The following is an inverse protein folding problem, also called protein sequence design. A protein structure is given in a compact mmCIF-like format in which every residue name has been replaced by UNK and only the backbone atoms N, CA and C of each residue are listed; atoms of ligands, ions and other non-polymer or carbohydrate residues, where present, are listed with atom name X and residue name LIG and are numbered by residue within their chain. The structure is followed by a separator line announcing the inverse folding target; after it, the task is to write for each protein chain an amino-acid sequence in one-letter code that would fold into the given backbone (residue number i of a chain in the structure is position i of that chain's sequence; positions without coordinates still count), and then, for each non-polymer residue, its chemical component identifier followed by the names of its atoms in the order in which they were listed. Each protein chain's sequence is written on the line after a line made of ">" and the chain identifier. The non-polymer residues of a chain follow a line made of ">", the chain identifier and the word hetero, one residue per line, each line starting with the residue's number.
data_IF_861517824456
#
_entry.id   IF_861517824456
#
_cell.length_a   1.000
_cell.length_b   1.000
_cell.length_c   1.000
_cell.angle_alpha   90.00
_cell.angle_beta   90.00
_cell.angle_gamma   90.00
#
_symmetry.space_group_name_H-M   'P 1'
#
loop_
_entity.id
_entity.type
_entity.pdbx_description
1 polymer ?
#
# COMPACT_ATOMS: atom_id res chain seq x y z
N UNK A 1 -21.91 -15.24 1.62
CA UNK A 1 -22.26 -14.23 2.55
C UNK A 1 -23.79 -13.53 2.80
N UNK A 2 -24.52 -14.36 3.39
CA UNK A 2 -25.48 -13.98 3.43
C UNK A 2 -25.36 -13.67 5.25
N UNK A 3 -26.55 -12.76 5.82
CA UNK A 3 -26.87 -12.66 6.79
C UNK A 3 -26.15 -11.31 7.16
N UNK A 4 -24.95 -11.24 7.05
CA UNK A 4 -24.17 -10.26 8.58
C UNK A 4 -22.64 -9.12 8.28
N UNK A 5 -22.94 -8.10 8.07
CA UNK A 5 -22.13 -6.89 8.04
C UNK A 5 -21.10 -7.38 8.65
N UNK A 6 -19.87 -7.41 7.79
CA UNK A 6 -18.49 -7.08 8.37
C UNK A 6 -18.15 -6.30 8.97
N UNK A 7 -17.74 -5.84 10.12
CA UNK A 7 -17.11 -5.17 10.87
C UNK A 7 -15.47 -5.11 10.79
N UNK A 8 -15.02 -3.94 10.67
CA UNK A 8 -13.50 -3.80 10.47
C UNK A 8 -13.13 -2.24 10.83
N UNK A 9 -12.08 -3.00 11.74
CA UNK A 9 -10.95 -2.62 12.61
C UNK A 9 -10.24 -1.93 11.66
N UNK A 10 -9.71 -0.49 11.33
CA UNK A 10 -8.71 -0.17 9.97
C UNK A 10 -7.10 0.29 11.14
N UNK A 11 -6.19 -0.58 11.36
CA UNK A 11 -5.12 0.30 12.37
C UNK A 11 -4.27 0.33 11.36
N UNK A 12 -3.18 1.92 12.06
CA UNK A 12 -2.71 2.11 11.13
C UNK A 12 -3.30 2.94 9.95
N UNK A 13 -4.75 3.29 9.42
CA UNK A 13 -5.32 3.84 8.79
C UNK A 13 -4.59 4.50 7.32
N UNK A 14 -3.70 5.48 8.02
CA UNK A 14 -3.08 6.30 6.87
C UNK A 14 -4.27 7.38 6.19
N UNK A 15 -3.96 7.16 4.56
CA UNK A 15 -5.01 7.88 4.16
C UNK A 15 -6.22 7.20 3.75
N UNK A 16 -6.45 5.95 4.22
CA UNK A 16 -7.50 5.18 3.97
C UNK A 16 -7.22 4.08 2.92
N UNK A 17 -6.11 3.58 2.37
CA UNK A 17 -6.00 2.87 1.74
C UNK A 17 -6.71 1.26 2.09
N UNK A 18 -6.89 0.83 3.26
CA UNK A 18 -7.25 -0.09 3.54
C UNK A 18 -8.71 -0.35 3.03
N UNK A 19 -9.43 0.90 4.06
CA UNK A 19 -10.69 1.27 3.27
C UNK A 19 -11.19 1.29 1.94
N UNK A 20 -10.39 1.64 0.78
CA UNK A 20 -10.49 1.68 -0.20
C UNK A 20 -10.54 0.24 -0.93
N UNK A 21 -9.75 -0.41 -0.40
CA UNK A 21 -9.18 -2.14 -1.27
C UNK A 21 -10.60 -2.06 -0.69
N UNK A 22 -11.37 -2.39 0.80
CA UNK A 22 -12.70 -2.72 0.84
C UNK A 22 -13.51 -2.74 0.50
N UNK A 23 -13.60 -1.27 0.01
CA UNK A 23 -14.71 -0.82 -0.92
C UNK A 23 -14.45 -1.15 -2.45
N UNK A 24 -13.47 -1.59 -3.11
CA UNK A 24 -12.92 -2.38 -4.48
C UNK A 24 -13.34 -4.04 -4.32
N UNK A 25 -13.49 -4.73 -3.16
CA UNK A 25 -13.44 -5.71 -2.97
C UNK A 25 -14.71 -6.28 -3.10
N UNK A 26 -15.74 -5.32 -2.22
CA UNK A 26 -16.92 -5.46 -1.30
C UNK A 26 -17.76 -4.57 -1.32
N UNK A 27 -18.90 -4.47 -2.10
CA UNK A 27 -20.40 -3.46 -2.07
C UNK A 27 -20.30 -2.61 -0.34
N UNK A 28 -20.85 -1.57 -0.39
CA UNK A 28 -20.82 -1.06 0.86
C UNK A 28 -21.87 -1.59 2.13
N UNK A 29 -22.95 -2.17 1.17
CA UNK A 29 -23.88 -3.36 1.89
C UNK A 29 -23.44 -4.12 3.32
N UNK A 30 -22.04 -4.79 2.80
CA UNK A 30 -21.32 -5.97 3.16
C UNK A 30 -20.01 -5.47 4.39
N UNK A 31 -19.95 -4.28 4.53
CA UNK A 31 -18.86 -3.90 5.48
C UNK A 31 -18.90 -2.20 5.94
N UNK A 32 -18.85 -2.16 7.11
CA UNK A 32 -18.61 -0.99 8.31
C UNK A 32 -17.38 -0.90 8.54
N UNK A 33 -16.44 0.05 8.53
CA UNK A 33 -15.66 0.82 9.21
C UNK A 33 -15.77 0.76 10.46
N UNK A 34 -15.45 -0.18 11.87
CA UNK A 34 -15.96 0.50 13.18
C UNK A 34 -14.99 1.47 13.78
N UNK A 35 -14.03 1.15 13.42
CA UNK A 35 -13.17 2.45 13.51
C UNK A 35 -11.84 2.70 12.67
N UNK A 36 -11.24 3.78 12.39
CA UNK A 36 -10.06 3.99 11.82
C UNK A 36 -8.61 4.81 12.97
N UNK A 37 -7.60 4.18 13.07
CA UNK A 37 -6.67 4.60 13.76
C UNK A 37 -5.53 5.15 13.15
N UNK A 38 -4.87 5.95 13.31
CA UNK A 38 -3.82 6.11 12.84
C UNK A 38 -2.95 7.97 13.66
N UNK A 39 -1.92 7.76 13.94
CA UNK A 39 -1.34 8.92 14.47
C UNK A 39 -0.89 10.13 13.94
N UNK A 40 -0.72 9.77 12.69
CA UNK A 40 -0.75 10.83 11.81
C UNK A 40 -1.85 11.98 11.68
N UNK A 41 -1.81 12.72 11.86
CA UNK A 41 -2.73 14.08 11.88
C UNK A 41 -3.13 14.46 10.43
N UNK A 42 -2.21 14.16 9.40
CA UNK A 42 -2.23 15.10 8.12
C UNK A 42 -2.70 13.44 7.54
N UNK A 43 -2.51 12.18 7.74
CA UNK A 43 -2.84 11.20 7.42
C UNK A 43 -4.73 10.97 7.10
N UNK A 44 -4.94 11.30 8.65
CA UNK A 44 -5.88 11.89 9.42
C UNK A 44 -7.44 12.31 8.66
N UNK A 45 -6.40 13.63 8.67
CA UNK A 45 -6.91 15.01 7.58
C UNK A 45 -7.31 14.21 5.95
N UNK A 46 -6.72 13.77 5.47
CA UNK A 46 -6.78 13.02 3.85
C UNK A 46 -8.16 11.75 4.31
N UNK A 47 -8.02 11.19 5.22
CA UNK A 47 -8.67 9.76 5.75
C UNK A 47 -9.99 10.42 5.40
N UNK A 48 -10.38 11.87 6.36
CA UNK A 48 -11.77 12.04 6.78
C UNK A 48 -11.88 12.81 5.66
N UNK A 49 -11.24 13.48 4.73
CA UNK A 49 -11.64 14.19 3.56
C UNK A 49 -12.39 13.32 2.54
N UNK A 50 -11.87 11.97 2.43
CA UNK A 50 -12.39 11.00 1.77
C UNK A 50 -13.56 10.22 1.95
N UNK A 51 -13.84 10.14 2.98
CA UNK A 51 -14.66 9.15 4.25
C UNK A 51 -15.11 9.69 5.57
N UNK A 52 -15.81 10.83 5.10
CA UNK A 52 -16.35 11.99 6.13
C UNK A 52 -17.38 11.06 7.10
N UNK A 53 -18.09 10.08 7.05
CA UNK A 53 -18.56 9.15 7.88
C UNK A 53 -17.66 8.58 8.85
N UNK A 54 -16.31 8.71 8.38
CA UNK A 54 -16.17 7.44 9.21
C UNK A 54 -14.92 8.63 10.70
N UNK A 55 -14.90 8.83 11.33
CA UNK A 55 -13.74 9.85 12.00
C UNK A 55 -12.46 9.07 12.32
N UNK A 56 -11.92 8.95 12.15
CA UNK A 56 -10.17 8.67 12.49
C UNK A 56 -9.80 8.72 13.86
N UNK A 57 -9.28 8.14 14.37
CA UNK A 57 -8.86 8.17 15.88
C UNK A 57 -7.36 7.97 15.98
N UNK A 58 -6.42 9.30 16.78
CA UNK A 58 -4.91 9.09 16.69
C UNK A 58 -4.76 8.33 17.89
N UNK A 59 -5.37 7.50 18.72
CA UNK A 59 -4.86 6.42 19.78
C UNK A 59 -6.30 5.37 19.65
N UNK A 60 -5.76 4.41 20.01
CA UNK A 60 -6.85 3.45 20.27
C UNK A 60 -7.34 3.34 21.43
N UNK A 61 -8.33 3.81 21.73
CA UNK A 61 -9.43 4.04 22.88
C UNK A 61 -9.32 2.72 23.07
N UNK A 62 -10.06 2.40 24.27
CA UNK A 62 -10.50 0.61 24.20
C UNK A 62 -11.49 0.01 24.08
N UNK A 63 -11.11 -0.17 22.37
CA UNK A 63 -12.03 -0.84 21.80
C UNK A 63 -12.47 -2.40 22.17
N UNK A 64 -13.73 -2.34 22.82
CA UNK A 64 -14.32 -3.65 23.18
C UNK A 64 -14.65 -4.18 21.60
N UNK A 65 -13.29 -5.09 21.10
CA UNK A 65 -13.32 -5.81 19.94
C UNK A 65 -14.28 -6.48 20.16
N UNK A 66 -15.74 -6.02 19.88
CA UNK A 66 -16.76 -7.35 20.10
C UNK A 66 -17.20 -7.06 18.43
N UNK A 67 -17.19 -8.58 18.16
CA UNK A 67 -18.04 -9.27 16.79
C UNK A 67 -16.73 -9.03 15.64
N UNK A 68 -16.57 -9.96 15.36
CA UNK A 68 -16.27 -10.10 13.15
C UNK A 68 -14.96 -8.89 12.98
N UNK A 69 -14.55 -8.59 13.98
CA UNK A 69 -13.32 -7.39 13.13
C UNK A 69 -12.54 -8.03 12.35
N UNK A 70 -11.88 -7.32 10.96
CA UNK A 70 -10.41 -7.69 10.69
C UNK A 70 -10.03 -6.44 11.10
N UNK A 71 -9.28 -6.73 11.84
CA UNK A 71 -7.63 -6.05 12.19
C UNK A 71 -6.40 -6.05 10.70
N UNK A 72 -6.49 -4.66 10.69
CA UNK A 72 -5.14 -4.28 9.37
C UNK A 72 -4.06 -4.45 10.36
N UNK A 73 -3.16 -4.93 10.59
CA UNK A 73 -1.48 -4.86 11.08
C UNK A 73 -0.85 -3.71 10.25
N UNK A 74 0.52 -3.33 10.68
CA UNK A 74 1.18 -2.09 10.51
C UNK A 74 2.60 -2.77 9.65
N UNK A 75 3.04 -1.71 8.67
CA UNK A 75 4.32 -1.79 8.51
C UNK A 75 5.18 -1.92 9.22
N UNK A 76 6.19 -3.06 10.21
CA UNK A 76 7.14 -2.71 10.57
C UNK A 76 8.40 -2.58 10.21
N UNK A 77 9.07 -1.98 10.53
CA UNK A 77 10.14 -1.95 9.44
C UNK A 77 11.94 -3.01 9.70
N UNK A 78 12.66 -3.46 9.25
CA UNK A 78 13.75 -4.19 9.35
C UNK A 78 14.20 -4.00 10.92
N UNK A 79 14.27 -3.40 11.99
CA UNK A 79 14.64 -3.53 12.91
C UNK A 79 14.04 -4.32 13.92
N UNK A 80 13.03 -4.91 13.25
CA UNK A 80 12.52 -5.54 14.39
C UNK A 80 12.04 -5.44 15.54
N UNK A 81 11.75 -6.16 16.53
CA UNK A 81 11.03 -5.84 18.01
C UNK A 81 12.08 -4.60 19.14
N UNK A 82 12.83 -4.43 18.58
CA UNK A 82 13.70 -3.71 19.45
C UNK A 82 13.13 -2.16 18.83
N UNK A 83 13.05 -2.09 17.63
CA UNK A 83 12.53 -0.80 17.25
C UNK A 83 11.31 -0.03 17.71
N UNK A 84 11.15 0.66 18.96
CA UNK A 84 10.18 1.66 18.85
C UNK A 84 8.90 2.10 18.17
N UNK A 85 8.97 1.78 16.82
CA UNK A 85 8.34 2.00 16.26
C UNK A 85 7.32 0.26 15.89
N UNK A 86 7.67 -0.42 16.41
CA UNK A 86 7.57 -2.09 16.59
C UNK A 86 6.62 -2.02 17.86
N UNK A 87 6.68 -1.25 19.04
CA UNK A 87 5.93 -1.30 20.03
C UNK A 87 4.60 -1.16 19.99
N UNK A 88 3.74 -0.53 19.19
CA UNK A 88 2.51 -0.53 19.00
C UNK A 88 2.01 -2.24 18.28
N UNK A 89 2.89 -2.73 17.31
CA UNK A 89 2.62 -3.41 16.81
C UNK A 89 2.67 -4.95 17.72
N UNK A 90 3.88 -4.85 18.92
CA UNK A 90 4.17 -5.79 19.57
C UNK A 90 2.85 -5.97 20.78
N UNK A 91 2.51 -4.42 20.98
CA UNK A 91 0.98 -4.18 21.49
C UNK A 91 -0.22 -5.21 21.06
N UNK A 92 -0.40 -5.06 19.64
CA UNK A 92 -1.49 -5.47 19.44
C UNK A 92 -1.08 -7.11 19.23
N UNK A 93 -0.61 -7.92 19.28
CA UNK A 93 0.26 -8.94 19.36
C UNK A 93 -0.17 -9.87 20.71
N UNK A 94 0.17 -8.87 21.93
CA UNK A 94 -0.47 -8.98 23.11
C UNK A 94 -1.10 -9.35 23.64
N UNK A 95 -2.38 -8.02 22.91
CA UNK A 95 -3.55 -7.94 23.53
C UNK A 95 -4.42 -8.93 22.46
N UNK A 96 -4.24 -10.02 21.79
CA UNK A 96 -5.07 -10.91 20.77
C UNK A 96 -5.26 -12.04 21.72
N UNK A 97 -4.24 -12.62 22.11
CA UNK A 97 -4.82 -13.94 23.11
C UNK A 97 -6.04 -13.14 24.22
N UNK A 98 -5.98 -12.09 24.77
CA UNK A 98 -6.49 -11.68 25.77
C UNK A 98 -8.08 -11.10 25.08
N UNK A 99 -8.37 -11.16 24.18
CA UNK A 99 -9.78 -10.86 23.55
C UNK A 99 -10.81 -11.87 23.77
N UNK A 100 -11.91 -11.14 24.17
CA UNK A 100 -12.98 -12.31 24.60
C UNK A 100 -13.46 -12.47 23.07
N UNK A 101 -13.86 -11.82 22.06
CA UNK A 101 -13.82 -12.35 20.37
C UNK A 101 -12.69 -11.77 19.82
N UNK A 102 -12.16 -13.30 19.24
CA UNK A 102 -10.84 -12.88 18.18
C UNK A 102 -11.57 -12.62 16.93
N UNK A 103 -10.79 -11.35 16.24
CA UNK A 103 -11.37 -11.52 14.85
C UNK A 103 -11.23 -12.64 13.94
N UNK A 104 -12.14 -12.73 13.29
CA UNK A 104 -12.27 -14.09 12.22
C UNK A 104 -10.97 -14.11 11.59
N UNK A 105 -11.00 -12.45 10.95
CA UNK A 105 -10.00 -12.47 9.77
C UNK A 105 -8.82 -11.46 10.41
N UNK A 106 -7.73 -11.87 9.36
CA UNK A 106 -7.11 -10.59 9.91
C UNK A 106 -5.97 -10.42 8.70
N UNK A 107 -5.39 -9.31 8.61
CA UNK A 107 -4.67 -8.87 7.06
C UNK A 107 -3.65 -7.75 7.25
N UNK A 108 -2.17 -8.28 7.01
CA UNK A 108 -1.21 -7.08 7.39
C UNK A 108 -0.85 -7.05 5.82
N UNK A 109 -0.16 -5.60 5.96
CA UNK A 109 0.51 -5.05 4.85
C UNK A 109 2.03 -5.04 5.52
N UNK A 110 3.28 -5.30 5.11
CA UNK A 110 4.51 -4.72 5.39
C UNK A 110 5.69 -4.66 4.26
N UNK A 111 6.89 -4.21 4.59
CA UNK A 111 7.87 -4.04 3.83
C UNK A 111 8.13 -5.25 3.68
N UNK A 112 9.25 -5.83 1.97
CA UNK A 112 9.92 -6.35 1.82
C UNK A 112 11.28 -6.56 2.96
N UNK A 113 11.17 -7.40 3.33
CA UNK A 113 12.45 -7.96 4.41
C UNK A 113 11.91 -8.29 6.07
N UNK A 114 10.69 -7.98 6.44
CA UNK A 114 9.69 -8.44 7.02
C UNK A 114 9.75 -9.48 7.61
N UNK A 115 9.48 -10.45 6.70
CA UNK A 115 9.10 -12.31 6.61
C UNK A 115 10.69 -12.87 7.12
N UNK A 116 11.59 -12.10 7.29
CA UNK A 116 13.14 -12.28 7.98
C UNK A 116 13.03 -11.65 9.25
N UNK A 117 12.26 -11.20 9.82
CA UNK A 117 11.94 -10.34 10.98
C UNK A 117 12.16 -11.22 12.02
N UNK A 118 12.36 -10.60 13.55
CA UNK A 118 12.17 -11.66 14.69
C UNK A 118 10.56 -10.76 15.27
N UNK A 119 10.09 -9.75 14.54
CA UNK A 119 8.86 -9.35 14.76
C UNK A 119 7.46 -10.50 13.76
N UNK A 120 8.02 -10.93 12.64
CA UNK A 120 7.49 -11.57 11.91
C UNK A 120 7.38 -13.26 12.62
N UNK A 121 8.55 -13.17 13.35
CA UNK A 121 8.34 -14.48 13.86
C UNK A 121 7.06 -14.98 15.13
N UNK A 122 7.52 -13.41 16.21
CA UNK A 122 6.48 -13.45 17.12
C UNK A 122 4.49 -13.49 16.78
N UNK A 123 4.85 -12.88 15.45
CA UNK A 123 3.44 -12.57 14.78
C UNK A 123 2.83 -14.16 14.77
N UNK A 124 3.48 -14.76 14.06
CA UNK A 124 3.41 -16.38 13.34
C UNK A 124 3.02 -17.02 14.49
N UNK A 125 3.75 -17.08 15.73
CA UNK A 125 3.89 -17.98 17.01
C UNK A 125 2.42 -17.43 17.46
N UNK A 126 2.17 -15.95 17.75
CA UNK A 126 0.77 -15.54 18.80
C UNK A 126 -0.47 -15.93 17.57
N UNK A 127 -0.31 -16.03 16.24
CA UNK A 127 -1.30 -16.27 15.58
C UNK A 127 -1.64 -18.13 15.59
N UNK A 128 -0.84 -18.75 15.52
CA UNK A 128 -0.45 -20.16 16.11
C UNK A 128 -1.03 -20.24 17.37
N UNK A 129 -0.75 -19.89 18.33
CA UNK A 129 -1.33 -19.94 19.76
C UNK A 129 -2.86 -19.23 19.90
N UNK A 130 -3.26 -18.40 18.88
CA UNK A 130 -4.80 -18.02 19.31
C UNK A 130 -5.36 -18.99 18.32
N UNK A 131 -5.51 -20.25 17.22
CA UNK A 131 -5.72 -20.73 16.71
C UNK A 131 -6.16 -20.28 15.37
N UNK A 132 -4.89 -19.36 14.67
CA UNK A 132 -5.06 -18.88 13.05
C UNK A 132 -4.65 -20.05 12.23
N UNK A 133 -5.13 -20.08 11.78
CA UNK A 133 -4.35 -20.42 10.17
C UNK A 133 -3.91 -19.22 9.01
N UNK A 134 -2.96 -19.51 8.76
CA UNK A 134 -2.32 -17.98 7.82
C UNK A 134 -1.72 -18.21 6.83
N UNK A 135 -1.69 -17.36 6.11
CA UNK A 135 -0.56 -17.41 4.82
C UNK A 135 0.00 -15.99 4.34
N UNK A 136 1.10 -16.43 3.67
CA UNK A 136 2.57 -14.99 3.17
C UNK A 136 2.48 -15.02 2.03
N UNK A 137 2.70 -14.17 1.72
CA UNK A 137 2.99 -13.32 0.21
C UNK A 137 4.06 -12.12 0.28
N UNK A 138 4.57 -12.09 -1.00
CA UNK A 138 5.42 -11.01 -1.86
C UNK A 138 4.66 -11.07 -2.85
N UNK A 139 3.90 -9.98 -2.97
CA UNK A 139 3.19 -8.95 -3.76
C UNK A 139 4.10 -7.89 -5.02
N UNK A 140 3.61 -7.81 -5.86
CA UNK A 140 4.22 -6.73 -6.56
C UNK A 140 3.40 -6.07 -7.40
N UNK A 141 2.90 -5.04 -7.05
CA UNK A 141 1.25 -4.52 -8.92
C UNK A 141 1.52 -4.75 -10.11
N UNK A 142 3.43 -4.68 -10.28
CA UNK A 142 3.31 -5.02 -11.81
C UNK A 142 2.52 -6.97 -12.10
N UNK A 143 2.40 -7.64 -11.00
CA UNK A 143 2.03 -8.66 -11.18
C UNK A 143 0.67 -8.63 -12.20
N UNK A 144 -0.12 -7.75 -11.38
CA UNK A 144 -1.66 -7.45 -12.01
C UNK A 144 -1.62 -6.13 -13.20
N UNK A 145 -0.18 -6.12 -13.85
CA UNK A 145 -0.06 -5.15 -15.05
C UNK A 145 0.02 -3.75 -14.77
N UNK A 146 -0.32 -3.44 -13.07
CA UNK A 146 0.49 -1.94 -13.10
C UNK A 146 1.65 -1.35 -13.34
N UNK A 147 2.20 -0.63 -13.93
CA UNK A 147 3.36 -0.34 -14.47
C UNK A 147 3.80 0.90 -13.05
N UNK A 148 3.95 -0.13 -11.77
CA UNK A 148 4.62 0.45 -10.58
C UNK A 148 5.59 -0.61 -9.63
N UNK A 149 6.86 -0.90 -9.41
CA UNK A 149 7.35 -1.66 -8.77
C UNK A 149 6.78 -1.54 -7.10
N UNK A 150 6.27 -1.97 -6.33
CA UNK A 150 6.05 -2.00 -5.15
C UNK A 150 5.79 -3.48 -4.57
N UNK A 151 7.05 -3.76 -4.41
CA UNK A 151 7.33 -5.24 -3.35
C UNK A 151 6.73 -4.95 -2.24
N UNK A 152 6.00 -5.62 -1.72
CA UNK A 152 5.34 -5.98 -0.38
C UNK A 152 5.31 -7.05 0.03
N UNK A 153 5.76 -7.34 1.47
CA UNK A 153 5.17 -8.25 2.45
C UNK A 153 3.50 -8.12 2.43
N UNK A 154 2.91 -9.52 2.52
CA UNK A 154 1.86 -9.49 3.30
C UNK A 154 1.55 -10.95 3.91
N UNK A 155 0.76 -10.69 4.86
CA UNK A 155 -0.03 -11.88 5.75
C UNK A 155 -1.52 -12.00 6.00
N UNK A 156 -2.22 -12.84 5.55
CA UNK A 156 -3.37 -12.90 5.71
C UNK A 156 -3.68 -14.00 6.74
N UNK A 157 -4.72 -14.33 7.74
CA UNK A 157 -5.28 -15.22 8.78
C UNK A 157 -6.53 -15.12 9.05
N UNK A 158 -6.74 -16.59 9.12
CA UNK A 158 -8.24 -16.67 9.37
C UNK A 158 -8.56 -17.96 10.32
N UNK A 159 -9.02 -17.24 11.46
CA UNK A 159 -9.68 -17.75 12.73
C UNK A 159 -10.01 -19.45 12.42
N UNK A 160 -9.53 -20.48 12.85
CA UNK A 160 -10.41 -21.81 12.59
C UNK A 160 -11.47 -21.80 13.33
N UNK A 161 -12.62 -22.78 12.52
CA UNK A 161 -12.10 -23.41 11.37
C UNK A 161 -12.77 -22.65 10.00
N UNK A 162 -12.52 -21.78 10.07
CA UNK A 162 -12.59 -20.62 8.65
C UNK A 162 -11.46 -20.99 7.18
N UNK A 163 -11.55 -21.91 6.26
CA UNK A 163 -10.64 -22.69 5.97
C UNK A 163 -10.04 -21.75 4.52
N UNK A 164 -8.79 -22.17 4.23
CA UNK A 164 -8.33 -21.20 2.81
C UNK A 164 -8.64 -22.61 2.06
N UNK A 165 -8.53 -21.87 0.75
CA UNK A 165 -9.04 -23.04 -0.21
C UNK A 165 -7.74 -24.01 -1.40
N UNK A 166 -6.65 -23.30 -1.03
CA UNK A 166 -5.23 -23.99 -1.24
C UNK A 166 -4.78 -24.56 -0.67
N UNK A 167 -3.46 -25.27 -0.57
CA UNK A 167 -2.77 -26.47 0.51
C UNK A 167 -1.87 -25.20 1.01
N UNK A 168 -1.65 -25.33 2.39
CA UNK A 168 0.05 -24.83 2.80
C UNK A 168 1.31 -25.62 3.18
N UNK A 169 1.98 -24.87 2.68
CA UNK A 169 3.46 -25.83 2.39
C UNK A 169 4.17 -24.94 3.22
N UNK A 170 3.35 -24.12 4.23
CA UNK A 170 4.62 -23.00 5.05
C UNK A 170 5.20 -22.24 4.23
N UNK A 171 5.09 -22.29 2.48
CA UNK A 171 5.59 -21.13 2.28
C UNK A 171 5.26 -19.66 1.83
N UNK A 172 6.20 -18.90 1.78
CA UNK A 172 5.96 -17.24 1.12
C UNK A 172 5.04 -17.54 -0.10
N UNK A 173 4.08 -16.78 -0.85
CA UNK A 173 3.34 -16.71 -2.18
C UNK A 173 4.04 -16.07 -2.21
N UNK A 174 4.53 -16.32 -3.98
CA UNK A 174 4.71 -14.86 -5.06
C UNK A 174 3.30 -14.95 -5.77
N UNK A 175 2.10 -15.02 -5.72
CA UNK A 175 0.76 -15.02 -6.32
C UNK A 175 0.39 -15.20 -5.72
N UNK A 176 -0.91 -14.71 -5.83
CA UNK A 176 -2.46 -15.17 -5.31
C UNK A 176 -3.23 -16.09 -5.72
N UNK A 177 -3.81 -17.49 -5.02
CA UNK A 177 -3.77 -18.34 -5.72
C UNK A 177 -5.02 -17.92 -5.77
N UNK A 178 -5.30 -18.96 -7.24
CA UNK A 178 -6.99 -18.90 -7.66
C UNK A 178 -7.46 -17.69 -8.74
N UNK A 179 -6.40 -16.50 -8.59
CA UNK A 179 -6.78 -15.18 -9.28
C UNK A 179 -5.99 -15.23 -10.29
N UNK A 180 -6.90 -15.47 -11.35
CA UNK A 180 -6.53 -15.67 -12.47
C UNK A 180 -5.85 -14.32 -13.16
N UNK A 181 -6.09 -13.09 -12.73
CA UNK A 181 -5.53 -11.92 -13.11
C UNK A 181 -4.21 -11.52 -12.48
N UNK A 182 -3.60 -12.45 -11.55
CA UNK A 182 -2.30 -12.30 -10.97
C UNK A 182 -1.20 -13.29 -11.90
N UNK A 183 -0.48 -12.57 -12.47
CA UNK A 183 0.64 -13.01 -12.85
C UNK A 183 1.72 -14.09 -11.67
N UNK A 184 2.75 -15.00 -11.86
CA UNK A 184 3.04 -15.54 -11.15
C UNK A 184 4.52 -14.73 -11.19
N UNK A 185 4.84 -14.63 -12.40
CA UNK A 185 5.93 -13.19 -12.04
C UNK A 185 5.14 -11.95 -12.65
N UNK A 186 6.52 -10.97 -12.43
CA UNK A 186 6.40 -9.70 -13.18
C UNK A 186 6.07 -9.59 -14.42
N UNK A 187 4.93 -8.97 -14.92
CA UNK A 187 4.39 -9.42 -15.92
C UNK A 187 5.24 -8.12 -17.02
N UNK A 188 5.60 -8.41 -18.19
CA UNK A 188 6.32 -7.57 -19.24
C UNK A 188 4.92 -6.84 -19.98
N UNK A 189 4.00 -7.31 -19.89
CA UNK A 189 2.62 -6.86 -20.17
C UNK A 189 2.10 -5.82 -19.40
N UNK A 190 2.75 -4.86 -18.92
CA UNK A 190 2.35 -4.04 -18.16
C UNK A 190 1.33 -2.65 -18.71
N UNK A 191 0.56 -2.16 -18.50
CA UNK A 191 0.02 -1.10 -18.95
C UNK A 191 1.28 0.26 -18.88
N UNK A 192 0.44 0.75 -19.85
CA UNK A 192 1.34 2.15 -20.13
C UNK A 192 1.51 3.24 -18.93
N UNK A 193 2.33 4.22 -18.67
CA UNK A 193 2.60 5.45 -17.48
C UNK A 193 1.23 6.26 -17.85
N UNK A 194 0.98 6.45 -19.25
CA UNK A 194 0.24 7.74 -19.63
C UNK A 194 -1.09 7.30 -19.28
N UNK A 195 -1.49 5.57 -19.11
CA UNK A 195 -3.20 5.64 -18.57
C UNK A 195 -3.42 6.25 -16.83
N UNK A 196 -2.45 6.60 -16.22
CA UNK A 196 -2.21 7.05 -14.65
C UNK A 196 -1.54 8.79 -14.86
N UNK A 197 -1.31 9.50 -15.71
CA UNK A 197 -0.89 10.82 -15.82
C UNK A 197 -2.02 11.54 -15.34
N UNK A 198 -1.96 12.70 -15.10
CA UNK A 198 -3.20 13.80 -15.26
C UNK A 198 -2.67 14.92 -16.12
N UNK A 199 -3.11 15.26 -16.62
CA UNK A 199 -3.63 16.86 -17.35
C UNK A 199 -2.82 17.85 -16.83
N UNK A 200 -1.20 17.59 -16.88
CA UNK A 200 -0.56 19.05 -15.99
C UNK A 200 0.22 19.84 -16.90
N UNK A 201 0.31 20.60 -17.45
CA UNK A 201 1.36 21.49 -17.80
C UNK A 201 2.94 21.49 -17.69
N UNK A 202 3.65 21.35 -18.61
CA UNK A 202 4.89 21.03 -18.87
C UNK A 202 6.01 22.18 -17.32
N UNK A 203 4.84 23.31 -17.60
CA UNK A 203 5.34 24.62 -16.61
C UNK A 203 5.20 24.45 -15.20
N UNK A 204 4.56 23.49 -14.89
CA UNK A 204 4.06 23.15 -13.79
C UNK A 204 5.20 23.78 -12.78
N UNK A 205 4.67 23.60 -11.16
CA UNK A 205 5.60 23.55 -10.22
C UNK A 205 6.28 21.88 -9.83
N UNK A 206 5.95 21.07 -10.87
CA UNK A 206 6.50 19.51 -10.65
C UNK A 206 7.57 19.75 -11.49
N UNK A 207 8.17 20.39 -12.25
CA UNK A 207 9.36 20.55 -13.31
C UNK A 207 10.48 20.27 -11.84
N UNK A 208 11.40 19.42 -12.40
CA UNK A 208 12.76 19.26 -11.42
C UNK A 208 13.66 20.66 -11.86
N UNK A 209 14.00 21.24 -10.77
CA UNK A 209 15.00 22.30 -11.31
C UNK A 209 16.50 21.85 -11.40
N UNK A 210 16.64 22.93 -12.37
CA UNK A 210 18.12 22.73 -13.62
C UNK A 210 18.57 22.06 -12.48
N UNK A 211 19.74 23.00 -11.63
CA UNK A 211 20.46 22.33 -10.99
C UNK A 211 20.55 21.19 -10.35
N UNK A 212 19.11 20.59 -9.70
CA UNK A 212 19.15 19.03 -9.19
C UNK A 212 19.71 18.53 -10.72
N UNK A 213 18.97 18.66 -11.43
CA UNK A 213 19.16 18.28 -12.61
C UNK A 213 20.52 17.46 -13.27
N UNK A 214 20.68 18.56 -13.08
CA UNK A 214 22.84 18.68 -12.64
C UNK A 214 23.38 17.64 -12.11
N UNK A 215 23.32 17.76 -11.10
CA UNK A 215 23.85 17.03 -9.97
C UNK A 215 23.22 15.44 -9.75
N UNK A 216 22.29 15.66 -9.84
CA UNK A 216 21.47 14.27 -9.96
C UNK A 216 20.45 13.28 -10.89
N UNK A 217 20.70 14.20 -12.43
CA UNK A 217 20.02 13.55 -13.45
C UNK A 217 20.51 11.77 -13.47
N UNK A 218 22.32 11.80 -13.83
CA UNK A 218 22.67 10.54 -14.25
C UNK A 218 22.17 9.04 -13.40
N UNK A 219 21.78 9.40 -12.11
CA UNK A 219 21.25 8.46 -11.12
C UNK A 219 20.15 8.17 -10.62
N UNK A 220 18.94 9.40 -11.63
CA UNK A 220 17.83 9.21 -11.20
C UNK A 220 17.14 8.45 -11.94
N UNK A 221 16.50 7.29 -11.90
CA UNK A 221 15.39 6.35 -12.67
C UNK A 221 14.64 7.50 -13.68
N UNK A 222 14.65 7.57 -14.94
CA UNK A 222 13.97 8.24 -15.59
C UNK A 222 13.22 7.05 -17.00
N UNK A 223 11.95 7.95 -16.31
CA UNK A 223 10.60 7.14 -17.85
C UNK A 223 9.97 8.33 -18.24
N UNK A 224 9.63 7.47 -19.40
CA UNK A 224 8.25 8.24 -20.70
C UNK A 224 6.88 7.90 -20.29
N UNK A 225 6.13 8.72 -20.80
CA UNK A 225 4.60 8.42 -20.86
C UNK A 225 4.51 6.51 -21.26
N UNK A 226 5.13 6.40 -22.19
CA UNK A 226 5.15 4.89 -22.75
C UNK A 226 5.87 3.66 -22.09
N UNK A 227 6.60 3.84 -20.90
CA UNK A 227 7.31 3.32 -20.25
C UNK A 227 6.08 2.51 -19.53
N UNK A 228 6.48 1.17 -19.26
CA UNK A 228 5.67 -0.06 -18.52
C UNK A 228 6.15 -0.28 -17.56
N UNK A 229 6.96 1.16 -16.43
CA UNK A 229 7.33 0.62 -15.01
C UNK A 229 7.82 1.62 -14.86
N UNK A 230 7.37 2.10 -13.20
CA UNK A 230 8.42 2.66 -12.17
C UNK A 230 8.88 2.32 -11.10
N UNK A 231 9.65 3.05 -10.42
CA UNK A 231 10.74 2.50 -9.35
C UNK A 231 9.36 2.78 -8.49
N UNK A 232 10.01 1.77 -7.08
CA UNK A 232 9.06 2.36 -5.80
C UNK A 232 8.58 4.08 -5.55
N UNK A 233 7.93 4.38 -5.27
CA UNK A 233 7.56 5.97 -4.63
C UNK A 233 7.70 5.44 -2.94
N UNK A 234 8.56 5.85 -2.81
CA UNK A 234 9.26 6.36 -1.46
C UNK A 234 8.44 7.59 -0.47
N UNK A 235 8.05 7.36 0.70
CA UNK A 235 8.07 9.06 1.65
C UNK A 235 9.05 10.21 1.43
N UNK A 236 10.16 9.56 0.73
CA UNK A 236 11.28 10.92 0.56
C UNK A 236 11.30 11.47 -0.76
N UNK A 237 10.02 11.01 -2.17
CA UNK A 237 10.12 11.41 -3.29
C UNK A 237 10.35 12.90 -3.38
N UNK A 238 10.95 13.24 -4.56
CA UNK A 238 11.07 14.58 -4.74
C UNK A 238 12.36 15.47 -3.35
N UNK A 239 12.41 14.44 -2.01
CA UNK A 239 13.48 14.69 -1.22
C UNK A 239 14.79 14.45 -1.12
N UNK A 240 15.16 13.54 -1.79
CA UNK A 240 16.19 12.67 -2.26
C UNK A 240 15.90 11.79 -3.82
N UNK A 241 16.49 12.05 -4.69
CA UNK A 241 16.85 11.86 -6.26
C UNK A 241 16.90 10.30 -6.30
N UNK A 242 18.07 9.71 -5.78
CA UNK A 242 18.17 8.10 -5.75
C UNK A 242 17.42 7.40 -5.29
N UNK A 243 16.53 6.42 -5.45
CA UNK A 243 15.67 5.28 -5.06
C UNK A 243 14.57 5.92 -4.41
N UNK A 244 14.48 6.81 -4.69
CA UNK A 244 12.80 7.45 -4.18
C UNK A 244 11.62 7.27 -5.26
N UNK A 245 12.21 6.88 -6.67
CA UNK A 245 11.14 7.03 -7.48
C UNK A 245 11.59 7.37 -8.82
N UNK A 246 10.96 7.26 -9.85
CA UNK A 246 11.32 7.20 -10.95
C UNK A 246 10.63 9.35 -11.27
N UNK A 247 11.59 9.55 -12.50
CA UNK A 247 11.03 10.79 -12.97
C UNK A 247 10.31 10.77 -14.27
N UNK A 248 9.54 11.89 -14.73
CA UNK A 248 9.15 11.77 -15.87
C UNK A 248 10.14 12.83 -16.94
N UNK A 249 10.17 11.79 -17.87
CA UNK A 249 10.52 12.70 -19.18
C UNK A 249 9.71 13.03 -20.52
N UNK A 250 9.15 14.23 -20.43
CA UNK A 250 8.76 14.72 -21.37
C UNK A 250 9.05 15.12 -22.80
N UNK A 251 10.32 14.89 -22.92
CA UNK A 251 11.02 15.32 -24.37
C UNK A 251 11.31 13.31 -25.43
N UNK A 252 10.94 13.81 -26.49
CA UNK A 252 10.97 12.77 -27.05
C UNK A 252 12.64 12.79 -27.35
N UNK A 253 13.28 13.48 -26.90
CA UNK A 253 14.73 13.24 -27.23
C UNK A 253 15.55 11.79 -26.59
N UNK A 254 16.15 10.81 -27.28
CA UNK A 254 16.80 9.79 -26.95
C UNK A 254 18.24 10.21 -26.21
N UNK A 255 18.41 9.14 -25.35
CA UNK A 255 20.00 9.24 -24.66
C UNK A 255 20.98 8.22 -25.59
N UNK A 256 22.15 7.94 -24.89
CA UNK A 256 22.38 8.56 -23.35
C UNK A 256 22.79 9.59 -23.32
N UNK A 257 23.06 10.32 -22.42
CA UNK A 257 23.53 11.41 -21.46
C UNK A 257 24.82 11.23 -20.72
N UNK A 258 25.47 12.51 -21.68
CA UNK A 258 26.53 12.25 -20.87
C UNK A 258 27.17 12.61 -19.15
N UNK A 259 26.14 13.73 -18.80
CA UNK A 259 26.25 14.50 -17.91
C UNK A 259 24.46 15.00 -17.24
N UNK A 260 24.20 15.54 -16.21
CA UNK A 260 23.22 16.07 -16.27
C UNK A 260 22.99 17.43 -16.76
N UNK A 261 24.28 18.14 -17.49
CA UNK A 261 23.81 18.96 -17.85
C UNK A 261 23.49 19.41 -19.24
N UNK A 262 23.63 18.10 -19.92
CA UNK A 262 23.34 17.44 -21.55
C UNK A 262 22.06 16.87 -21.60
N UNK A 263 20.69 16.76 -20.03
CA UNK A 263 19.67 16.33 -19.26
C UNK A 263 18.91 17.79 -19.61
N UNK A 264 19.30 19.04 -19.01
CA UNK A 264 18.51 20.20 -18.52
C UNK A 264 17.33 20.82 -19.40
N UNK A 265 17.28 20.49 -21.05
CA UNK A 265 16.19 20.59 -21.87
C UNK A 265 15.23 19.33 -22.34
N UNK A 266 14.74 18.64 -21.66
CA UNK A 266 14.43 17.02 -21.79
C UNK A 266 13.19 17.11 -20.66
N UNK A 267 12.58 18.30 -20.40
CA UNK A 267 11.44 18.51 -19.82
C UNK A 267 11.16 17.63 -18.61
N UNK A 268 12.25 17.34 -17.25
CA UNK A 268 12.19 16.37 -16.65
C UNK A 268 10.56 17.17 -15.62
N UNK A 269 10.26 16.10 -14.85
CA UNK A 269 9.32 16.66 -13.98
C UNK A 269 9.07 15.36 -12.63
N UNK A 270 8.71 15.58 -11.72
CA UNK A 270 8.16 14.46 -10.65
C UNK A 270 6.62 14.14 -11.32
N UNK A 271 6.45 12.93 -10.80
CA UNK A 271 4.89 12.57 -10.69
C UNK A 271 4.33 13.45 -9.39
N UNK A 272 3.23 13.99 -10.04
CA UNK A 272 2.19 14.24 -8.75
C UNK A 272 1.62 13.33 -7.89
N UNK A 273 1.51 13.92 -6.60
CA UNK A 273 0.74 12.63 -5.54
C UNK A 273 -0.19 11.92 -6.62
N UNK A 274 -1.26 12.55 -7.04
CA UNK A 274 -2.58 12.04 -7.85
C UNK A 274 -1.95 11.07 -8.78
N UNK A 275 -1.09 11.36 -9.36
CA UNK A 275 -0.32 10.17 -10.49
C UNK A 275 0.09 9.14 -9.37
N UNK A 276 0.52 9.16 -8.67
CA UNK A 276 1.02 8.39 -7.75
C UNK A 276 -0.14 7.86 -7.18
N UNK A 277 -1.08 8.10 -6.24
CA UNK A 277 -2.40 8.03 -6.20
C UNK A 277 -3.02 6.79 -7.17
N UNK A 278 -3.25 7.63 -8.48
CA UNK A 278 -3.07 6.57 -9.76
C UNK A 278 -2.12 5.20 -9.69
N UNK A 279 -1.41 5.27 -9.65
CA UNK A 279 -0.10 4.19 -10.03
C UNK A 279 -0.60 3.09 -8.53
N UNK A 280 -0.93 3.64 -7.50
CA UNK A 280 -1.30 2.50 -6.56
C UNK A 280 -2.58 2.39 -6.44
N UNK A 281 -3.41 2.32 -7.20
CA UNK A 281 -4.92 1.83 -7.60
C UNK A 281 -5.67 2.56 -7.09
N UNK A 282 -5.53 3.67 -6.48
CA UNK A 282 -6.91 4.74 -5.67
C UNK A 282 -7.44 5.15 -6.87
N UNK A 283 -8.89 5.42 -6.52
CA UNK A 283 -9.96 5.68 -7.51
C UNK A 283 -10.24 7.20 -7.53
N UNK A 284 -10.77 7.25 -8.72
CA UNK A 284 -10.26 9.09 -9.75
C UNK A 284 -10.55 9.90 -8.45
N UNK A 285 -11.72 9.51 -7.99
CA UNK A 285 -12.72 9.90 -6.93
C UNK A 285 -11.98 10.67 -5.58
N UNK A 286 -10.73 9.50 -5.17
CA UNK A 286 -9.89 9.79 -4.12
C UNK A 286 -8.95 11.45 -4.28
N UNK A 287 -9.11 12.45 -3.41
CA UNK A 287 -8.40 13.56 -3.38
C UNK A 287 -7.96 13.63 -2.16
N UNK A 288 -7.19 15.03 -2.08
CA UNK A 288 -5.98 15.30 -1.13
C UNK A 288 -7.14 16.79 -1.09
N UNK A 289 -7.13 17.11 0.29
CA UNK A 289 -8.07 18.42 1.15
C UNK A 289 -6.99 19.60 0.79
N UNK A 290 -7.28 20.59 0.45
CA UNK A 290 -6.50 22.18 0.10
C UNK A 290 -5.45 22.38 1.16
N UNK A 291 -4.77 22.97 0.77
CA UNK A 291 -3.55 23.43 1.66
C UNK A 291 -2.72 22.84 2.17
N UNK A 292 -2.17 21.28 1.77
CA UNK A 292 -1.86 20.77 2.13
C UNK A 292 -0.47 20.42 1.06
N UNK A 293 0.99 20.58 1.70
CA UNK A 293 1.86 21.06 0.82
C UNK A 293 2.04 19.36 0.24
N UNK A 294 2.91 19.37 -1.04
CA UNK A 294 3.45 18.28 -1.66
C UNK A 294 4.38 17.82 -1.15
N UNK A 295 5.00 18.27 -0.35
CA UNK A 295 5.77 17.26 0.43
C UNK A 295 4.98 16.38 1.27
N UNK A 296 3.86 16.98 2.20
CA UNK A 296 3.44 16.19 3.26
C UNK A 296 2.37 15.37 2.25
N UNK A 297 2.30 15.28 1.15
CA UNK A 297 1.22 14.59 0.67
C UNK A 297 2.40 13.21 -0.31
N UNK A 298 3.73 13.81 -0.54
CA UNK A 298 4.14 12.64 -0.98
C UNK A 298 4.97 11.91 0.21
N UNK A 299 5.09 12.07 1.75
CA UNK A 299 5.13 11.27 2.37
C UNK A 299 3.82 10.40 3.12
N UNK A 300 2.59 10.85 2.78
CA UNK A 300 1.30 10.33 3.00
C UNK A 300 1.35 9.00 1.75
N UNK A 301 1.57 9.31 0.31
CA UNK A 301 1.11 8.52 -0.55
C UNK A 301 2.45 7.33 -0.75
N UNK A 302 3.52 7.38 -0.14
CA UNK A 302 4.76 7.04 0.21
C UNK A 302 4.96 5.98 0.93
N UNK A 303 4.10 6.24 2.11
CA UNK A 303 3.54 5.41 2.77
C UNK A 303 2.47 4.43 2.61
N UNK A 304 2.02 5.15 2.20
CA UNK A 304 -0.05 4.18 1.55
C UNK A 304 1.23 2.53 1.13
N UNK A 305 -0.16 2.07 0.88
CA UNK A 305 -0.41 0.69 -0.04
C UNK A 305 -0.63 1.21 -1.56
N UNK A 306 -0.98 -0.25 -2.58
CA UNK A 306 -1.50 -0.61 -3.73
C UNK A 306 -2.95 -1.10 -3.18
N UNK A 307 -3.95 -0.27 -3.62
CA UNK A 307 -5.28 -0.75 -3.08
C UNK A 307 -5.85 -1.74 -3.72
N UNK A 308 -5.36 -1.57 -5.22
CA UNK A 308 -5.81 -3.08 -6.32
C UNK A 308 -5.19 -4.23 -5.70
N UNK A 309 -3.75 -4.52 -5.40
CA UNK A 309 -3.58 -6.00 -5.00
C UNK A 309 -3.93 -6.34 -3.46
N UNK A 310 -4.08 -5.27 -2.75
CA UNK A 310 -4.52 -5.49 -1.37
C UNK A 310 -6.52 -5.93 -1.59
N UNK A 311 -7.42 -5.44 -2.33
CA UNK A 311 -8.73 -5.68 -2.85
C UNK A 311 -8.35 -7.37 -3.25
N UNK A 312 -7.58 -7.73 -4.39
CA UNK A 312 -7.25 -9.08 -4.54
C UNK A 312 -6.69 -9.95 -3.44
N UNK A 313 -6.26 -9.75 -2.58
CA UNK A 313 -5.75 -10.38 -1.19
C UNK A 313 -7.01 -10.49 -0.15
N UNK A 314 -8.05 -9.11 -0.22
CA UNK A 314 -9.24 -9.41 0.64
C UNK A 314 -10.18 -10.83 0.15
N UNK A 315 -9.95 -10.48 -1.64
CA UNK A 315 -11.05 -11.44 -2.20
C UNK A 315 -10.98 -12.94 -1.87
N UNK A 316 -9.28 -12.99 -2.28
CA UNK A 316 -8.76 -14.57 -1.27
C UNK A 316 -8.93 -14.65 -0.03
N UNK A 317 -8.99 -14.06 0.80
CA UNK A 317 -9.08 -13.94 2.56
C UNK A 317 -10.10 -14.23 2.56
N UNK A 318 -11.45 -13.88 1.65
CA UNK A 318 -12.86 -14.41 1.85
C UNK A 318 -13.41 -15.30 1.10
N UNK A 319 -12.82 -15.92 0.36
CA UNK A 319 -13.03 -17.16 -0.62
C UNK A 319 -14.27 -16.71 -1.96
N UNK A 320 -13.87 -15.02 -1.95
CA UNK A 320 -14.97 -14.47 -3.77
C UNK A 320 -14.32 -13.81 -4.27
N UNK A 321 -14.10 -14.63 -5.79
CA UNK A 321 -13.99 -13.77 -6.87
C UNK A 321 -14.77 -12.99 -7.72
N UNK A 322 -14.21 -12.38 -8.18
CA UNK A 322 -15.28 -11.77 -8.80
C UNK A 322 -15.66 -12.73 -10.81
N UNK A 323 -16.72 -13.08 -10.45
CA UNK A 323 -16.96 -13.75 -11.55
C UNK A 323 -16.93 -12.84 -13.46
#
# INVERSE_FOLDING_TARGET
>A
MEGEELRVLELYSGVGGMHLALSTAFPQSQYRIVAAVDINSGGNTVYHHNFPSVKPQSRMLYFELTDQSVPTLPAVYKKGSQDTRSKSFLHILSVLPLLKQKPLYILMENVKGFEESDSRDMMIQQLTQCDYQYREFLLNPTQYRIPNSRLRYYMVAKLLPQPFLDQNDGSILYAVPGDSRCAIEESEDCHTIDNYLEDIPVDSELRVPVDTIKRYGLVSDLVRPKSRRTNCFTKNYAAYMEGTGSLLILSDEEGPWKNGEAMMHLCIRYFSPKEIANLMGFPATFSFPSGMSRTQLYKLMGNSLNVYVVSRLLRYLFNCWDE
#
